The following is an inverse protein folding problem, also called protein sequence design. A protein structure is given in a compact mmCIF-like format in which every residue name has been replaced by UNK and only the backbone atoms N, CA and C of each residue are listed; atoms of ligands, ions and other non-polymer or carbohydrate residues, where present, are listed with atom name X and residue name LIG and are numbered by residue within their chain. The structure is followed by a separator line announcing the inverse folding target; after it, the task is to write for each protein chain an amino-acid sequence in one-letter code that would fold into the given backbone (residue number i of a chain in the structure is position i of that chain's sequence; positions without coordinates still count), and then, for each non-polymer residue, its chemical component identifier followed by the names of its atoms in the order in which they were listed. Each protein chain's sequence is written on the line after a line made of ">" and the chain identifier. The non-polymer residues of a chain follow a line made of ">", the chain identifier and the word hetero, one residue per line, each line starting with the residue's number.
data_IF_878867133862
#
_entry.id   IF_878867133862
#
_cell.length_a   1.000
_cell.length_b   1.000
_cell.length_c   1.000
_cell.angle_alpha   90.00
_cell.angle_beta   90.00
_cell.angle_gamma   90.00
#
_symmetry.space_group_name_H-M   'P 1'
#
loop_
_entity.id
_entity.type
_entity.pdbx_description
1 polymer ?
#
# COMPACT_ATOMS: atom_id res chain seq x y z
N UNK A 1 -9.44 5.28 26.35
CA UNK A 1 -9.44 5.63 25.13
C UNK A 1 -8.36 5.99 24.47
N UNK A 2 -7.99 4.98 23.22
CA UNK A 2 -7.04 5.33 22.61
C UNK A 2 -7.54 6.61 21.74
N UNK A 3 -6.30 7.52 21.61
CA UNK A 3 -6.12 8.96 20.85
C UNK A 3 -5.53 8.14 19.63
N UNK A 4 -6.51 8.00 17.85
CA UNK A 4 -6.29 8.02 16.85
C UNK A 4 -5.63 9.61 16.06
N UNK A 5 -4.26 9.42 16.05
CA UNK A 5 -3.74 10.29 15.21
C UNK A 5 -3.65 10.06 14.18
N UNK A 6 -2.78 8.94 13.51
CA UNK A 6 -2.88 8.54 12.20
C UNK A 6 -2.79 6.99 12.13
N UNK A 7 -4.19 6.67 11.37
CA UNK A 7 -4.13 5.38 10.87
C UNK A 7 -4.80 5.37 9.75
N UNK A 8 -4.21 4.65 8.67
CA UNK A 8 -5.04 4.28 7.33
C UNK A 8 -5.70 3.09 7.55
N UNK A 9 -6.52 2.36 6.69
CA UNK A 9 -7.13 1.43 6.34
C UNK A 9 -7.61 0.79 4.99
N UNK A 10 -6.95 0.20 4.09
CA UNK A 10 -7.54 0.41 2.76
C UNK A 10 -7.26 -1.25 2.44
N UNK A 11 -8.31 -1.13 1.22
CA UNK A 11 -8.22 -2.97 0.91
C UNK A 11 -8.34 -2.35 -0.78
N UNK A 12 -7.40 -3.23 -1.46
CA UNK A 12 -7.18 -3.33 -2.61
C UNK A 12 -6.67 -4.34 -3.37
N UNK A 13 -6.10 -4.33 -4.35
CA UNK A 13 -4.93 -5.04 -5.23
C UNK A 13 -3.45 -4.72 -5.28
N UNK A 14 -2.85 -5.34 -4.98
CA UNK A 14 -1.12 -5.28 -5.51
C UNK A 14 -0.99 -5.04 -6.94
N UNK A 15 -0.35 -4.11 -7.47
CA UNK A 15 -0.22 -4.00 -8.57
C UNK A 15 0.98 -4.09 -9.13
N UNK A 16 1.51 -5.28 -8.46
CA UNK A 16 3.45 -5.48 -8.69
C UNK A 16 3.54 -6.83 -7.74
N UNK A 17 4.77 -7.12 -7.97
CA UNK A 17 4.94 -8.46 -7.45
C UNK A 17 5.54 -7.17 -5.84
N UNK A 18 6.42 -7.86 -5.08
CA UNK A 18 7.28 -6.63 -3.81
C UNK A 18 8.52 -6.53 -4.67
N UNK A 19 8.76 -5.73 -4.42
CA UNK A 19 10.31 -4.74 -4.70
C UNK A 19 11.13 -4.84 -3.48
N UNK A 20 11.87 -5.74 -3.03
CA UNK A 20 12.90 -6.24 -1.86
C UNK A 20 13.99 -5.18 -1.54
N UNK A 21 14.39 -4.16 -0.82
CA UNK A 21 15.72 -4.53 -0.53
C UNK A 21 16.17 -4.71 1.02
N UNK A 22 17.37 -4.95 0.74
CA UNK A 22 18.40 -5.36 2.00
C UNK A 22 19.07 -4.22 2.50
N UNK A 23 18.81 -3.21 3.70
CA UNK A 23 19.23 -2.03 4.11
C UNK A 23 20.65 -2.02 5.44
N UNK A 24 21.56 -1.37 5.17
CA UNK A 24 22.03 -1.54 6.24
C UNK A 24 21.92 -1.68 7.59
N UNK A 25 22.39 -3.00 8.37
CA UNK A 25 21.94 -2.98 9.75
C UNK A 25 21.13 -4.20 9.58
N UNK A 26 21.24 -5.21 8.68
CA UNK A 26 19.95 -6.14 8.15
C UNK A 26 18.29 -5.59 7.93
N UNK A 27 18.51 -4.66 7.90
CA UNK A 27 16.92 -4.46 7.88
C UNK A 27 16.37 -4.21 6.45
N UNK A 28 15.32 -5.20 6.19
CA UNK A 28 14.56 -5.30 4.81
C UNK A 28 13.68 -4.54 4.69
N UNK A 29 13.49 -3.55 3.59
CA UNK A 29 12.41 -3.34 3.15
C UNK A 29 11.53 -3.76 2.33
N UNK A 30 9.98 -3.55 2.02
CA UNK A 30 9.84 -4.31 0.87
C UNK A 30 8.79 -3.17 0.80
N UNK A 31 8.31 -2.85 -0.54
CA UNK A 31 7.44 -2.03 -1.57
C UNK A 31 6.43 -2.50 -2.40
N UNK A 32 5.20 -2.21 -2.47
CA UNK A 32 4.65 -2.23 -3.73
C UNK A 32 3.81 -1.39 -3.59
N UNK A 33 3.27 -1.16 -4.73
CA UNK A 33 1.89 -0.06 -4.68
C UNK A 33 0.47 -0.66 -4.98
N UNK A 34 -0.53 -0.19 -4.17
CA UNK A 34 -2.04 -1.16 -3.96
C UNK A 34 -2.81 -0.07 -4.66
N UNK A 35 -3.66 -0.73 -5.59
CA UNK A 35 -4.70 -0.33 -6.48
C UNK A 35 -6.01 -0.05 -5.65
N UNK A 36 -6.49 0.68 -4.99
CA UNK A 36 -7.97 0.97 -4.30
C UNK A 36 -9.10 1.34 -5.19
N UNK A 37 -10.17 0.78 -5.60
CA UNK A 37 -11.05 1.22 -6.21
C UNK A 37 -12.34 1.89 -6.10
N UNK A 38 -12.33 3.17 -6.26
CA UNK A 38 -13.89 4.08 -5.82
C UNK A 38 -14.94 3.25 -6.71
N UNK A 39 -16.01 3.12 -6.56
CA UNK A 39 -16.95 3.71 -7.05
C UNK A 39 -18.32 4.05 -7.13
N UNK A 40 -18.81 4.87 -8.07
CA UNK A 40 -19.58 6.33 -7.39
C UNK A 40 -20.30 6.43 -9.03
N UNK A 41 -21.72 6.98 -8.85
CA UNK A 41 -22.28 7.58 -9.88
C UNK A 41 -21.88 9.05 -9.72
N UNK A 42 -21.98 9.61 -11.51
CA UNK A 42 -21.73 10.66 -11.74
C UNK A 42 -22.81 11.55 -11.77
N UNK A 43 -22.83 12.62 -12.08
CA UNK A 43 -24.12 13.62 -12.39
C UNK A 43 -24.98 13.25 -13.04
N UNK A 44 -24.78 12.39 -14.23
CA UNK A 44 -25.14 12.34 -15.27
C UNK A 44 -25.69 10.44 -15.28
N UNK A 45 -25.69 10.05 -13.48
CA UNK A 45 -26.38 8.45 -13.07
C UNK A 45 -25.74 7.65 -13.94
N UNK A 46 -24.11 7.86 -14.45
CA UNK A 46 -23.77 6.82 -14.94
C UNK A 46 -22.53 6.37 -14.12
N UNK A 47 -22.37 4.89 -13.66
CA UNK A 47 -21.68 4.29 -12.89
C UNK A 47 -19.80 4.23 -12.90
N UNK A 48 -19.52 5.01 -12.19
CA UNK A 48 -17.71 5.27 -12.48
C UNK A 48 -17.01 4.72 -11.49
N UNK A 49 -15.65 4.10 -11.97
CA UNK A 49 -14.77 3.67 -11.14
C UNK A 49 -13.70 4.74 -11.14
N UNK A 50 -12.85 5.07 -9.83
CA UNK A 50 -11.82 5.63 -10.13
C UNK A 50 -10.55 4.99 -9.53
N UNK A 51 -9.54 4.35 -9.66
CA UNK A 51 -8.08 3.74 -8.99
C UNK A 51 -7.62 4.45 -8.62
N UNK A 52 -7.35 4.28 -7.56
CA UNK A 52 -6.30 5.24 -6.73
C UNK A 52 -4.83 4.16 -6.30
N UNK A 53 -3.84 4.82 -6.42
CA UNK A 53 -2.66 4.04 -6.19
C UNK A 53 -1.79 4.79 -5.11
N UNK A 54 -1.41 3.59 -3.69
CA UNK A 54 -0.71 3.89 -2.72
C UNK A 54 0.25 3.24 -2.96
N UNK A 55 1.62 3.61 -2.12
CA UNK A 55 2.69 2.94 -2.29
C UNK A 55 2.53 2.66 -0.59
N UNK A 56 2.99 1.30 -0.56
CA UNK A 56 2.95 0.73 0.82
C UNK A 56 4.30 0.22 1.43
N UNK A 57 4.78 0.24 2.49
CA UNK A 57 6.34 -0.25 2.53
C UNK A 57 5.96 -1.14 4.16
N UNK A 58 6.77 -1.93 3.91
CA UNK A 58 7.01 -3.06 4.79
C UNK A 58 8.43 -3.46 5.41
N UNK A 59 8.33 -3.53 6.73
CA UNK A 59 9.82 -3.45 7.37
C UNK A 59 10.20 -4.58 7.93
N UNK A 60 11.15 -5.35 8.07
CA UNK A 60 11.75 -6.46 8.56
C UNK A 60 10.52 -7.52 8.30
N UNK A 61 10.35 -7.88 9.78
CA UNK A 61 8.93 -9.52 9.62
C UNK A 61 8.02 -8.88 8.85
N UNK A 62 7.38 -7.50 8.43
CA UNK A 62 6.20 -7.70 8.06
C UNK A 62 6.64 -7.41 6.50
N UNK A 63 7.85 -6.91 6.00
CA UNK A 63 8.49 -7.57 5.07
C UNK A 63 8.70 -8.70 4.40
N UNK A 64 8.67 -9.91 5.54
CA UNK A 64 9.62 -11.34 4.90
C UNK A 64 8.00 -11.72 4.68
N UNK A 65 6.96 -11.44 5.62
CA UNK A 65 5.45 -11.64 5.47
C UNK A 65 4.94 -11.42 4.06
N UNK A 66 5.00 -9.77 3.70
CA UNK A 66 4.74 -9.62 2.38
C UNK A 66 5.37 -10.23 1.57
N UNK A 67 6.86 -10.39 1.57
CA UNK A 67 7.07 -11.38 0.32
C UNK A 67 6.61 -12.49 -0.05
N UNK A 68 6.77 -13.34 1.08
CA UNK A 68 6.06 -14.27 0.83
C UNK A 68 4.37 -14.68 0.41
N UNK A 69 3.53 -13.73 0.56
CA UNK A 69 2.28 -13.45 0.33
C UNK A 69 1.92 -12.67 -0.59
N UNK A 70 2.68 -11.67 -0.95
CA UNK A 70 1.91 -10.63 -1.85
C UNK A 70 2.38 -10.66 -3.49
N UNK A 71 1.73 -10.62 -4.21
CA UNK A 71 1.72 -11.30 -5.58
C UNK A 71 1.29 -10.17 -6.47
N UNK A 72 1.50 -10.07 -7.73
CA UNK A 72 0.68 -9.17 -7.98
C UNK A 72 -0.93 -9.59 -8.62
N UNK A 73 -1.49 -8.30 -8.54
CA UNK A 73 -3.16 -9.36 -8.24
C UNK A 73 -3.69 -9.61 -7.20
N UNK A 74 -2.68 -9.85 -6.24
CA UNK A 74 -2.88 -10.29 -4.61
C UNK A 74 -4.39 -8.98 -4.01
N UNK A 75 -5.02 -9.55 -3.54
CA UNK A 75 -6.10 -8.54 -3.10
C UNK A 75 -5.73 -8.39 -1.49
N UNK A 76 -5.91 -7.25 -0.44
CA UNK A 76 -5.25 -7.32 0.72
C UNK A 76 -5.83 -6.68 1.63
N UNK A 77 -5.90 -6.09 2.34
CA UNK A 77 -6.58 -5.08 3.43
C UNK A 77 -5.22 -4.74 4.46
N UNK A 78 -5.09 -3.64 4.33
CA UNK A 78 -3.74 -3.08 5.28
C UNK A 78 -4.33 -1.92 6.25
N UNK A 79 -3.93 -2.11 7.61
CA UNK A 79 -3.61 -1.41 8.37
C UNK A 79 -2.18 -0.65 8.99
N UNK A 80 -2.28 0.87 8.47
CA UNK A 80 -1.19 1.41 8.35
C UNK A 80 -1.22 2.87 9.02
N UNK A 81 0.04 3.56 8.64
CA UNK A 81 0.03 4.65 8.82
C UNK A 81 0.71 5.20 7.85
N UNK A 82 0.18 6.96 7.59
CA UNK A 82 0.85 7.85 6.73
C UNK A 82 2.40 7.94 7.08
N UNK A 83 3.32 7.87 5.89
CA UNK A 83 4.42 8.89 6.72
C UNK A 83 4.42 9.50 5.18
N UNK A 84 4.98 10.79 5.53
CA UNK A 84 5.54 12.00 4.44
C UNK A 84 7.03 11.59 4.33
N UNK A 85 7.83 12.17 3.50
CA UNK A 85 9.20 12.09 3.24
C UNK A 85 9.56 13.70 2.07
N UNK A 86 10.87 13.57 2.16
CA UNK A 86 11.33 14.68 1.07
C UNK A 86 12.17 13.73 -0.16
N UNK A 87 12.72 14.69 -1.20
CA UNK A 87 14.15 14.53 -1.63
C UNK A 87 14.30 15.52 -2.70
N UNK A 88 15.73 15.62 -3.27
CA UNK A 88 15.58 16.61 -4.38
C UNK A 88 16.01 15.81 -5.27
N UNK A 89 15.20 16.29 -6.66
CA UNK A 89 14.99 15.60 -7.70
C UNK A 89 16.14 16.23 -8.50
N UNK A 90 16.60 15.49 -9.57
CA UNK A 90 17.78 15.97 -10.15
C UNK A 90 17.68 17.26 -10.66
N UNK A 91 16.56 17.84 -11.16
CA UNK A 91 16.47 19.27 -11.37
C UNK A 91 16.47 20.33 -10.34
N UNK A 92 16.97 19.97 -9.44
CA UNK A 92 17.01 20.71 -7.80
C UNK A 92 16.04 20.87 -7.14
N UNK A 93 14.93 20.51 -7.86
CA UNK A 93 13.72 20.84 -6.85
C UNK A 93 13.34 19.63 -5.66
N UNK A 94 12.55 20.61 -4.65
CA UNK A 94 12.39 19.24 -3.64
C UNK A 94 10.96 18.85 -4.04
N UNK A 95 10.84 17.23 -3.92
CA UNK A 95 9.73 16.38 -3.80
C UNK A 95 9.39 16.12 -3.05
N UNK A 96 7.88 15.54 -2.49
CA UNK A 96 7.48 15.30 -1.79
C UNK A 96 7.06 13.57 -1.89
N UNK A 97 7.31 12.68 -1.07
CA UNK A 97 6.14 11.96 -0.83
C UNK A 97 5.40 11.23 0.06
N UNK A 98 4.93 10.58 -0.11
CA UNK A 98 3.51 10.32 1.32
C UNK A 98 3.46 8.67 0.95
N UNK A 99 3.92 7.85 1.85
CA UNK A 99 3.92 6.37 1.62
C UNK A 99 2.98 5.90 3.16
N UNK A 100 2.49 4.71 2.87
CA UNK A 100 1.55 3.97 4.01
C UNK A 100 2.57 2.76 4.32
N UNK A 101 3.02 3.26 5.70
CA UNK A 101 3.79 1.86 6.85
C UNK A 101 3.14 1.38 7.03
N UNK A 102 3.41 -0.09 6.34
CA UNK A 102 2.05 -1.43 6.69
C UNK A 102 2.37 -1.65 8.27
N UNK A 103 1.11 -1.67 9.18
CA UNK A 103 1.55 -2.46 11.05
C UNK A 103 0.81 -3.41 10.78
N UNK A 104 -0.24 -4.13 10.01
CA UNK A 104 -1.19 -5.10 9.83
C UNK A 104 -1.77 -5.00 8.32
N UNK A 105 -1.67 -6.65 8.28
CA UNK A 105 -2.14 -6.91 7.14
C UNK A 105 -3.04 -8.03 7.12
N UNK A 106 -4.24 -8.53 6.03
CA UNK A 106 -4.78 -9.68 5.61
C UNK A 106 -4.95 -9.76 4.53
N UNK A 107 -4.49 -11.01 3.86
CA UNK A 107 -4.55 -11.47 2.69
C UNK A 107 -6.16 -11.78 2.75
N UNK A 108 -6.83 -11.38 1.55
CA UNK A 108 -7.86 -12.10 1.30
C UNK A 108 -7.99 -13.28 0.73
N UNK A 109 -8.59 -14.18 1.21
CA UNK A 109 -8.44 -15.52 0.62
C UNK A 109 -9.95 -15.70 -0.36
N UNK A 110 -9.40 -15.66 -2.06
CA UNK A 110 -10.57 -15.97 -2.84
C UNK A 110 -11.00 -17.11 -2.31
N UNK A 111 -12.15 -17.26 -2.17
CA UNK A 111 -13.02 -18.55 -1.96
C UNK A 111 -13.31 -18.87 -3.72
N UNK A 112 -12.97 -20.20 -3.60
CA UNK A 112 -13.31 -20.96 -5.33
C UNK A 112 -14.90 -20.40 -5.75
N UNK A 113 -15.16 -19.40 -6.81
CA UNK A 113 -16.17 -19.97 -7.26
C UNK A 113 -17.22 -20.74 -7.23
N UNK A 114 -18.10 -21.26 -6.79
CA UNK A 114 -19.00 -22.40 -6.29
C UNK A 114 -20.25 -21.76 -7.36
#
# INVERSE_FOLDING_TARGET
>A
MENVVNKVVLTGFAGSDMEVKVLAGNQKLARVNLAVNEYYKNAAGEDVKKTHWFSLIFWNAKADMAEAQIKKGTRLTIEGKLQTGSYEAKDGTKRYTTDIVVNEMVIAVLEPAN
#
